data_IF_854951435640
#
_entry.id   IF_854951435640
#
_cell.length_a   1.000
_cell.length_b   1.000
_cell.length_c   1.000
_cell.angle_alpha   90.00
_cell.angle_beta   90.00
_cell.angle_gamma   90.00
#
_symmetry.space_group_name_H-M   'P 1'
#
loop_
_entity.id
_entity.type
_entity.pdbx_description
1 polymer ?
#
# COMPACT_ATOMS: atom_id res chain seq x y z
N UNK A 1 20.87 6.12 -4.09
CA UNK A 1 20.06 5.23 -5.09
C UNK A 1 18.92 4.27 -4.61
N UNK A 2 17.95 4.72 -5.23
CA UNK A 2 16.27 4.39 -4.43
C UNK A 2 16.42 2.37 -5.04
N UNK A 3 15.78 1.70 -4.35
CA UNK A 3 15.76 0.18 -4.22
C UNK A 3 13.71 0.17 -3.51
N UNK A 4 13.57 -0.82 -4.32
CA UNK A 4 12.29 -1.57 -3.61
C UNK A 4 12.37 -1.63 -2.42
N UNK A 5 11.30 -1.01 -1.90
CA UNK A 5 11.52 -1.15 0.09
C UNK A 5 11.74 0.15 0.53
N UNK A 6 12.20 0.50 -0.06
CA UNK A 6 13.06 1.94 0.45
C UNK A 6 11.74 3.26 0.86
N UNK A 7 11.79 3.89 1.52
CA UNK A 7 10.98 4.76 2.62
C UNK A 7 11.07 5.94 1.79
N UNK A 8 10.10 6.84 1.01
CA UNK A 8 10.22 8.31 0.07
C UNK A 8 9.66 8.83 0.56
N UNK A 9 9.69 10.49 0.33
CA UNK A 9 9.00 11.16 0.60
C UNK A 9 8.54 12.29 -0.44
N UNK A 10 7.65 12.93 -1.10
CA UNK A 10 7.86 14.24 -1.59
C UNK A 10 8.52 14.99 -1.68
N UNK A 11 8.98 15.87 -2.44
CA UNK A 11 9.87 17.45 -2.03
C UNK A 11 8.16 18.30 -2.11
N UNK A 12 7.61 18.34 -2.99
CA UNK A 12 6.26 18.93 -2.76
C UNK A 12 5.71 19.93 -1.88
N UNK A 13 6.02 19.15 -0.45
CA UNK A 13 5.51 19.02 0.74
C UNK A 13 3.99 19.83 1.03
N UNK A 14 3.15 19.17 0.44
CA UNK A 14 1.92 19.17 0.00
C UNK A 14 1.04 17.97 0.81
N UNK A 15 2.07 17.02 0.66
CA UNK A 15 1.80 16.05 1.35
C UNK A 15 3.22 15.19 2.26
N UNK A 16 2.60 15.31 3.56
CA UNK A 16 3.19 14.65 4.64
C UNK A 16 3.74 13.68 4.47
N UNK A 17 3.25 12.45 3.63
CA UNK A 17 3.11 11.69 3.78
C UNK A 17 4.15 10.38 2.69
N UNK A 18 4.69 9.26 3.97
CA UNK A 18 5.56 8.69 3.54
C UNK A 18 5.23 7.66 2.19
N UNK A 19 5.92 7.33 1.43
CA UNK A 19 5.88 6.22 0.71
C UNK A 19 6.70 5.27 0.28
N UNK A 20 6.86 4.10 -0.10
CA UNK A 20 7.32 2.62 -0.23
C UNK A 20 7.71 2.65 -1.25
N UNK A 21 8.51 2.30 -1.99
CA UNK A 21 8.86 2.00 -3.08
C UNK A 21 8.46 0.39 -3.52
N UNK A 22 7.32 0.44 -4.33
CA UNK A 22 7.06 -1.11 -5.07
C UNK A 22 7.93 -1.44 -6.25
N UNK A 23 8.22 -0.60 -7.51
CA UNK A 23 8.93 -1.23 -8.65
C UNK A 23 10.12 0.13 -8.83
N UNK A 24 10.76 0.21 -9.59
CA UNK A 24 11.29 1.04 -10.16
C UNK A 24 11.79 0.74 -11.91
N UNK A 25 11.11 1.23 -12.48
CA UNK A 25 11.09 1.62 -14.17
C UNK A 25 12.31 2.21 -14.78
N UNK A 26 13.36 2.04 -14.81
CA UNK A 26 14.19 3.30 -15.33
C UNK A 26 14.09 4.40 -14.82
N UNK A 27 12.81 5.19 -15.30
CA UNK A 27 12.70 6.33 -15.00
C UNK A 27 11.59 6.59 -13.81
N UNK A 28 10.84 6.14 -14.38
CA UNK A 28 9.70 5.58 -13.22
C UNK A 28 9.64 4.93 -12.10
N UNK A 29 9.40 5.86 -11.20
CA UNK A 29 9.03 4.67 -9.84
C UNK A 29 7.85 5.00 -9.35
N UNK A 30 7.48 3.29 -8.74
CA UNK A 30 5.95 3.75 -8.45
C UNK A 30 6.48 2.49 -6.97
N UNK A 31 5.12 3.73 -6.55
CA UNK A 31 5.31 3.60 -4.77
C UNK A 31 3.92 3.51 -4.43
N UNK A 32 3.99 2.65 -3.23
CA UNK A 32 2.75 1.84 -2.86
C UNK A 32 2.76 2.83 -1.30
N UNK A 33 1.52 3.53 -0.76
CA UNK A 33 1.08 3.81 0.69
C UNK A 33 -0.59 3.52 0.79
N UNK A 34 -1.15 3.25 2.31
CA UNK A 34 -2.63 2.97 2.59
C UNK A 34 -2.68 4.83 3.02
N UNK A 35 -3.38 5.15 2.93
CA UNK A 35 -4.04 6.23 3.55
C UNK A 35 -5.90 5.89 3.21
N UNK A 36 -5.84 6.04 4.98
CA UNK A 36 -7.06 6.01 5.82
C UNK A 36 -7.97 4.48 4.81
N UNK A 37 -7.15 3.32 5.09
CA UNK A 37 -7.59 2.16 5.00
C UNK A 37 -7.11 1.93 3.30
N UNK A 38 -7.52 2.82 2.35
CA UNK A 38 -7.25 2.55 1.08
C UNK A 38 -5.74 2.60 0.77
N UNK A 39 -5.91 1.59 -0.59
CA UNK A 39 -4.72 1.66 -1.24
C UNK A 39 -4.39 2.36 -1.98
N UNK A 40 -2.87 3.19 -2.52
CA UNK A 40 -2.73 4.09 -3.28
C UNK A 40 -1.63 4.05 -3.68
N UNK A 41 -1.40 3.85 -5.21
CA UNK A 41 -0.42 3.87 -6.14
C UNK A 41 -0.18 5.19 -6.38
N UNK A 42 1.14 5.34 -5.90
CA UNK A 42 1.98 6.66 -6.86
C UNK A 42 3.12 6.34 -7.93
N UNK A 43 2.59 7.23 -8.96
CA UNK A 43 3.55 7.38 -9.95
C UNK A 43 4.30 8.53 -9.91
N UNK A 44 5.68 8.38 -10.15
CA UNK A 44 6.63 9.72 -9.86
C UNK A 44 8.33 9.24 -10.27
N UNK A 45 8.83 10.15 -10.98
CA UNK A 45 10.55 10.36 -11.03
C UNK A 45 11.23 10.29 -10.07
N UNK A 46 12.91 10.04 -10.20
CA UNK A 46 13.87 10.23 -9.13
C UNK A 46 13.91 11.57 -9.31
N UNK A 47 13.39 12.79 -9.44
CA UNK A 47 13.54 13.94 -9.51
C UNK A 47 12.43 14.89 -8.40
N UNK A 48 11.47 14.23 -8.59
CA UNK A 48 9.86 14.61 -7.14
C UNK A 48 10.50 13.81 -5.77
N UNK A 49 10.81 13.08 -5.76
CA UNK A 49 11.28 12.26 -4.22
C UNK A 49 12.51 12.36 -3.38
N UNK A 50 12.20 12.07 -1.83
CA UNK A 50 13.74 12.19 -1.74
C UNK A 50 13.41 11.15 -0.45
N UNK A 51 14.67 10.64 0.17
CA UNK A 51 14.46 9.91 1.36
C UNK A 51 13.85 10.15 2.33
N UNK A 52 13.17 9.64 3.09
CA UNK A 52 12.53 9.92 4.15
C UNK A 52 13.62 9.81 5.51
N UNK A 53 13.28 10.84 6.34
CA UNK A 53 14.26 11.02 7.61
C UNK A 53 13.27 9.88 8.43
N UNK A 54 14.62 9.12 9.31
CA UNK A 54 14.08 8.03 10.46
C UNK A 54 12.84 9.13 11.55
N UNK A 55 12.66 10.22 11.49
CA UNK A 55 12.63 11.22 12.81
C UNK A 55 11.21 11.04 11.75
N UNK A 56 10.69 11.31 10.77
CA UNK A 56 9.47 11.17 9.78
C UNK A 56 8.81 10.09 9.72
N UNK A 57 9.93 8.78 9.36
CA UNK A 57 9.21 7.40 9.57
C UNK A 57 8.72 7.34 10.75
N UNK A 58 9.36 7.64 11.93
CA UNK A 58 8.71 7.38 13.39
C UNK A 58 7.93 8.36 13.73
N UNK A 59 7.75 9.41 13.30
CA UNK A 59 6.92 10.45 13.86
C UNK A 59 5.91 10.07 13.04
N UNK A 60 5.79 8.85 12.36
CA UNK A 60 3.91 7.78 12.10
C UNK A 60 3.13 9.25 11.48
N UNK A 61 3.83 9.87 10.65
CA UNK A 61 2.86 10.30 9.87
C UNK A 61 1.91 9.99 8.74
N UNK A 62 0.43 9.03 9.38
CA UNK A 62 -0.79 8.28 9.26
C UNK A 62 0.14 7.14 8.04
N UNK A 63 0.80 6.69 7.59
CA UNK A 63 0.87 5.15 7.59
C UNK A 63 0.18 4.26 8.21
N UNK A 64 -1.54 3.63 7.88
CA UNK A 64 -2.40 3.11 8.06
C UNK A 64 -1.85 1.74 8.68
N UNK A 65 -1.21 1.57 7.26
CA UNK A 65 -0.60 0.28 7.26
C UNK A 65 0.81 0.17 6.54
N UNK A 66 2.11 0.00 6.55
CA UNK A 66 2.92 -0.35 5.30
C UNK A 66 2.45 -1.79 4.86
N UNK A 67 2.01 -2.03 3.50
CA UNK A 67 1.85 -3.03 2.60
C UNK A 67 2.63 -4.21 3.54
N UNK A 68 2.28 -4.74 4.13
CA UNK A 68 3.39 -6.11 4.08
C UNK A 68 2.98 -7.01 2.73
N UNK A 69 4.64 -6.70 1.87
CA UNK A 69 4.24 -7.06 0.37
C UNK A 69 4.40 -8.80 0.49
N UNK A 70 4.14 -9.46 1.56
CA UNK A 70 4.18 -11.08 2.00
C UNK A 70 2.33 -11.29 1.93
N UNK A 71 1.52 -10.15 2.39
CA UNK A 71 -0.27 -10.64 1.82
C UNK A 71 -0.53 -10.41 0.80
N UNK A 72 -0.13 -11.24 -0.73
CA UNK A 72 -0.35 -11.62 -1.64
C UNK A 72 -0.80 -12.81 -1.98
N UNK A 73 -1.29 -14.40 -0.54
CA UNK A 73 -1.42 -14.88 -0.45
C UNK A 73 -2.75 -15.16 0.68
N UNK A 74 -4.08 -15.31 0.18
CA UNK A 74 -4.50 -16.55 -0.50
C UNK A 74 -5.81 -16.18 -0.57
N UNK A 75 -6.73 -15.68 -1.46
CA UNK A 75 -7.94 -15.28 -2.23
C UNK A 75 -8.33 -17.06 -3.01
N UNK A 76 -8.53 -17.86 -2.11
CA UNK A 76 -8.77 -19.25 -2.29
C UNK A 76 -9.16 -20.24 -1.41
N UNK A 77 -10.06 -19.34 -0.63
CA UNK A 77 -11.28 -19.78 -0.65
C UNK A 77 -12.73 -18.97 -0.26
N UNK A 78 -13.87 -18.47 -1.04
CA UNK A 78 -14.87 -18.85 -1.09
C UNK A 78 -15.36 -19.90 -0.71
N UNK A 79 -15.60 -20.59 0.40
CA UNK A 79 -16.17 -21.47 0.64
C UNK A 79 -17.65 -20.99 0.91
N UNK A 80 -18.55 -21.21 -0.05
CA UNK A 80 -20.17 -20.96 -0.15
C UNK A 80 -20.40 -21.47 1.09
N UNK A 81 -20.34 -20.80 2.02
CA UNK A 81 -21.34 -21.96 3.36
C UNK A 81 -22.75 -21.34 3.51
N UNK A 82 -23.58 -22.12 2.55
CA UNK A 82 -24.80 -22.08 2.02
C UNK A 82 -25.25 -23.00 3.05
N UNK A 83 -25.59 -22.24 3.86
CA UNK A 83 -26.82 -22.45 5.25
C UNK A 83 -27.49 -23.68 4.88
N UNK A 84 -27.20 -24.92 5.20
CA UNK A 84 -28.22 -26.12 4.72
C UNK A 84 -29.48 -26.02 5.58
N UNK A 85 -30.01 -24.62 5.99
CA UNK A 85 -31.49 -24.73 6.48
C UNK A 85 -32.32 -23.82 5.13
N UNK A 86 -31.62 -24.16 4.16
CA UNK A 86 -32.91 -23.51 3.57
C UNK A 86 -34.07 -24.52 2.77
N UNK A 87 -34.42 -25.44 3.78
CA UNK A 87 -35.85 -26.29 3.17
C UNK A 87 -37.08 -25.18 3.03
N UNK A 88 -37.10 -25.25 1.87
CA UNK A 88 -38.08 -24.33 1.22
C UNK A 88 -39.77 -24.81 1.70
N UNK A 89 -40.29 -24.30 2.41
CA UNK A 89 -41.87 -24.53 3.26
C UNK A 89 -42.61 -24.54 1.97
N UNK A 90 -42.86 -25.50 0.94
CA UNK A 90 -43.83 -25.13 -0.22
C UNK A 90 -44.95 -26.55 0.18
N UNK A 91 -45.99 -26.00 1.33
CA UNK A 91 -46.73 -26.46 1.43
C UNK A 91 -47.78 -26.08 2.57
#
# INVERSE_FOLDING_TARGET
>A
MFKVGDLVKRTDKITESIYQISSIDKDLIKCNFIKNGENWRLHTTKGEIEFATPEEIAAGHRIDHFVDINDMGDDSHIENHVSPNCKVGVR
#
